data_IF_954431310022
#
_entry.id   IF_954431310022
#
_cell.length_a   1.000
_cell.length_b   1.000
_cell.length_c   1.000
_cell.angle_alpha   90.00
_cell.angle_beta   90.00
_cell.angle_gamma   90.00
#
_symmetry.space_group_name_H-M   'P 1'
#
loop_
_entity.id
_entity.type
_entity.pdbx_description
1 polymer ?
#
# COMPACT_ATOMS: atom_id res chain seq x y z
N UNK A 1 -8.15 15.98 -11.90
CA UNK A 1 -8.00 14.88 -10.21
C UNK A 1 -9.45 15.90 -9.77
N UNK A 2 -10.46 14.97 -9.05
CA UNK A 2 -11.27 15.88 -8.14
C UNK A 2 -10.68 16.76 -6.72
N UNK A 3 -11.14 17.30 -5.59
CA UNK A 3 -10.88 17.97 -4.63
C UNK A 3 -10.24 16.50 -3.67
N UNK A 4 -11.85 15.97 -3.92
CA UNK A 4 -11.30 14.54 -2.71
C UNK A 4 -10.47 13.77 -3.30
N UNK A 5 -10.39 13.44 -4.10
CA UNK A 5 -8.95 12.84 -4.81
C UNK A 5 -7.63 13.28 -4.29
N UNK A 6 -7.18 14.29 -4.66
CA UNK A 6 -6.30 14.94 -4.00
C UNK A 6 -6.16 14.90 -2.39
N UNK A 7 -7.51 15.22 -1.81
CA UNK A 7 -7.07 14.95 -0.37
C UNK A 7 -6.94 13.64 0.50
N UNK A 8 -7.29 12.04 -0.13
CA UNK A 8 -7.00 11.22 -0.27
C UNK A 8 -5.44 10.80 -0.67
N UNK A 9 -5.32 11.63 -1.55
CA UNK A 9 -3.65 11.30 -2.25
C UNK A 9 -2.80 11.93 -0.91
N UNK A 10 -3.00 13.22 -0.99
CA UNK A 10 -2.31 13.66 0.61
C UNK A 10 -2.23 12.69 2.00
N UNK A 11 -3.35 11.88 2.10
CA UNK A 11 -3.86 11.76 3.25
C UNK A 11 -2.47 10.00 2.83
N UNK A 12 -2.24 9.31 1.80
CA UNK A 12 -1.71 8.48 1.63
C UNK A 12 -0.14 8.40 1.60
N UNK A 13 -0.23 9.66 0.99
CA UNK A 13 1.20 10.11 1.03
C UNK A 13 1.78 10.51 2.53
N UNK A 14 1.15 11.09 3.78
CA UNK A 14 1.46 10.99 4.83
C UNK A 14 1.86 9.59 5.10
N UNK A 15 1.05 8.75 5.23
CA UNK A 15 0.39 7.79 5.85
C UNK A 15 1.84 6.85 5.50
N UNK A 16 2.28 7.26 3.69
CA UNK A 16 3.72 6.12 3.57
C UNK A 16 5.16 7.38 4.45
N UNK A 17 4.93 7.94 4.63
CA UNK A 17 6.18 8.99 5.69
C UNK A 17 6.04 7.86 7.13
N UNK A 18 5.06 7.95 7.45
CA UNK A 18 5.05 7.36 8.94
C UNK A 18 5.93 5.56 9.11
N UNK A 19 4.81 4.96 7.65
CA UNK A 19 5.23 3.91 7.66
C UNK A 19 6.88 3.95 7.29
N UNK A 20 7.59 4.86 6.35
CA UNK A 20 8.66 4.76 6.11
C UNK A 20 9.84 5.15 7.14
N UNK A 21 9.38 5.41 8.45
CA UNK A 21 9.89 6.36 9.37
C UNK A 21 9.82 5.15 10.07
N UNK A 22 9.13 4.28 10.59
CA UNK A 22 8.82 2.90 11.33
C UNK A 22 9.39 1.74 10.77
N UNK A 23 9.24 1.47 9.41
CA UNK A 23 9.70 0.36 9.21
C UNK A 23 10.53 0.27 7.77
N UNK A 24 11.16 1.35 7.60
CA UNK A 24 12.25 1.82 6.41
C UNK A 24 13.04 0.98 6.46
N UNK A 25 13.91 0.82 7.24
CA UNK A 25 15.08 0.34 7.15
C UNK A 25 15.12 -1.52 7.52
N UNK A 26 13.88 -1.79 8.01
CA UNK A 26 13.88 -3.56 7.36
C UNK A 26 13.35 -3.56 6.47
N UNK A 27 12.55 -3.20 5.77
CA UNK A 27 12.11 -3.60 4.05
C UNK A 27 12.78 -3.27 3.06
N UNK A 28 14.03 -2.25 3.63
CA UNK A 28 15.12 -2.45 2.47
C UNK A 28 15.77 -4.00 1.66
N UNK A 29 15.68 -4.46 3.00
CA UNK A 29 16.13 -6.15 2.52
C UNK A 29 14.85 -6.98 2.19
N UNK A 30 13.63 -6.76 2.16
CA UNK A 30 12.55 -7.63 1.81
C UNK A 30 12.83 -7.55 0.38
N UNK A 31 12.43 -9.33 0.12
CA UNK A 31 12.02 -10.07 -1.12
C UNK A 31 10.72 -10.43 -1.06
N UNK A 32 10.46 -10.40 -2.11
CA UNK A 32 8.99 -10.34 -2.73
C UNK A 32 8.07 -11.20 -1.71
N UNK A 33 8.89 -12.17 -1.02
CA UNK A 33 7.79 -13.17 -0.07
C UNK A 33 7.37 -12.43 1.24
N UNK A 34 8.39 -11.65 1.72
CA UNK A 34 8.08 -10.45 2.69
C UNK A 34 7.26 -9.77 2.31
N UNK A 35 6.79 -9.08 0.99
CA UNK A 35 5.96 -7.90 0.51
C UNK A 35 4.59 -9.05 0.74
N UNK A 36 4.45 -10.02 0.09
CA UNK A 36 3.31 -10.56 -0.22
C UNK A 36 2.43 -10.98 1.53
N UNK A 37 3.80 -11.65 2.39
CA UNK A 37 3.15 -12.11 3.75
C UNK A 37 2.60 -10.42 4.20
N UNK A 38 3.01 -9.22 3.86
CA UNK A 38 2.96 -8.12 5.17
C UNK A 38 1.28 -7.50 4.33
N UNK A 39 1.57 -8.23 3.05
CA UNK A 39 -0.25 -7.66 2.17
C UNK A 39 -1.23 -8.84 2.91
N UNK A 40 -1.00 -10.16 2.91
CA UNK A 40 -2.14 -10.56 3.15
C UNK A 40 -2.44 -10.55 4.68
N UNK A 41 -0.99 -10.47 5.87
CA UNK A 41 -1.49 -9.79 7.09
C UNK A 41 -3.12 -7.83 6.93
N UNK A 42 -2.65 -7.44 6.17
CA UNK A 42 -3.44 -6.38 6.13
C UNK A 42 -4.36 -6.63 5.35
N UNK A 43 -4.85 -7.27 4.73
CA UNK A 43 -6.12 -7.64 3.57
C UNK A 43 -6.97 -8.71 4.67
N UNK A 44 -6.47 -9.18 6.18
CA UNK A 44 -6.90 -10.19 6.92
C UNK A 44 -7.51 -9.06 7.71
N UNK A 45 -6.49 -8.17 8.34
CA UNK A 45 -7.18 -6.89 9.18
C UNK A 45 -8.64 -6.48 8.27
N UNK A 46 -8.63 -6.16 7.26
CA UNK A 46 -9.88 -5.33 6.72
C UNK A 46 -11.05 -6.78 6.80
N UNK A 47 -10.42 -7.96 6.64
CA UNK A 47 -11.83 -9.35 6.76
C UNK A 47 -11.94 -9.55 8.07
N UNK A 48 -11.44 -8.65 9.13
CA UNK A 48 -11.86 -9.45 10.52
C UNK A 48 -12.76 -7.92 10.93
N UNK A 49 -12.96 -7.27 10.40
CA UNK A 49 -13.60 -5.75 10.58
C UNK A 49 -15.25 -6.71 10.62
N UNK A 50 -15.84 -6.14 12.05
CA UNK A 50 -17.01 -6.95 12.28
C UNK A 50 -18.37 -5.77 11.75
N UNK A 51 -18.86 -6.15 10.91
CA UNK A 51 -20.04 -4.98 10.52
C UNK A 51 -20.72 -4.50 11.47
N UNK A 52 -21.00 -5.02 12.51
CA UNK A 52 -21.78 -5.01 13.06
C UNK A 52 -21.29 -3.63 14.71
N UNK A 53 -20.40 -3.54 14.49
CA UNK A 53 -19.30 -2.40 15.15
C UNK A 53 -19.28 -1.23 14.48
N UNK A 54 -19.85 -0.16 15.79
CA UNK A 54 -20.31 1.44 15.50
C UNK A 54 -19.18 1.69 14.38
N UNK A 55 -17.97 1.41 14.49
CA UNK A 55 -17.13 1.53 14.48
C UNK A 55 -16.26 1.61 12.88
N UNK A 56 -17.05 0.30 12.51
CA UNK A 56 -16.23 -0.54 11.26
C UNK A 56 -16.02 0.15 9.57
N UNK A 57 -16.91 1.88 9.42
CA UNK A 57 -16.53 2.30 8.39
C UNK A 57 -15.17 3.39 9.04
N UNK A 58 -14.49 3.69 9.85
CA UNK A 58 -13.77 4.64 10.34
C UNK A 58 -12.62 3.48 9.60
N UNK A 59 -12.92 2.02 10.73
CA UNK A 59 -11.84 1.13 10.36
C UNK A 59 -11.39 0.65 9.18
N UNK A 60 -12.15 0.35 8.44
CA UNK A 60 -12.03 0.23 7.08
C UNK A 60 -11.31 1.02 5.96
N UNK A 61 -11.97 2.65 6.46
CA UNK A 61 -11.13 3.55 5.86
C UNK A 61 -9.55 3.42 5.88
N UNK A 62 -9.28 3.68 7.35
CA UNK A 62 -8.32 3.27 7.94
C UNK A 62 -6.92 2.60 7.55
N UNK A 63 -7.69 1.07 7.25
CA UNK A 63 -6.85 0.15 6.73
C UNK A 63 -6.99 0.35 5.17
N UNK A 64 -7.89 0.67 4.58
CA UNK A 64 -7.62 1.57 3.20
C UNK A 64 -6.61 2.05 2.83
N UNK A 65 -6.15 2.92 3.65
CA UNK A 65 -5.28 3.86 3.51
C UNK A 65 -4.30 3.52 3.56
N UNK A 66 -3.85 2.68 5.10
CA UNK A 66 -2.73 1.91 4.67
C UNK A 66 -2.63 0.69 3.90
N UNK A 67 -3.52 0.27 3.35
CA UNK A 67 -3.36 -0.77 2.14
C UNK A 67 -2.63 -0.40 0.55
N UNK A 68 -2.61 1.46 0.68
CA UNK A 68 -2.81 2.02 -0.83
C UNK A 68 -1.29 2.51 -0.12
N UNK A 69 -0.81 2.89 1.03
CA UNK A 69 0.67 3.34 1.24
C UNK A 69 1.47 2.24 1.13
N UNK A 70 1.21 1.04 1.56
CA UNK A 70 2.02 -0.12 1.32
C UNK A 70 2.16 -0.35 -0.14
N UNK A 71 1.31 -0.10 -1.04
CA UNK A 71 1.43 -0.30 -2.45
C UNK A 71 2.15 0.60 -3.27
N UNK A 72 1.79 1.60 -2.45
CA UNK A 72 2.65 2.87 -3.34
C UNK A 72 4.56 2.47 -2.62
N UNK A 73 4.29 2.16 -1.44
CA UNK A 73 6.24 2.07 -1.00
C UNK A 73 6.71 0.55 -1.90
N UNK A 74 6.05 -0.59 -2.29
CA UNK A 74 5.76 -1.40 -2.72
C UNK A 74 6.51 -1.33 -4.44
N UNK A 75 5.45 -0.86 -4.68
CA UNK A 75 6.00 0.24 -6.41
C UNK A 75 6.78 0.81 -6.31
N UNK A 76 7.91 1.46 -5.25
CA UNK A 76 9.01 2.61 -5.10
C UNK A 76 10.10 1.22 -5.14
N UNK A 77 9.96 0.44 -4.56
CA UNK A 77 10.90 -0.54 -4.43
C UNK A 77 10.67 -1.63 -5.81
N UNK A 78 9.76 -1.81 -6.39
CA UNK A 78 10.30 -2.84 -7.76
C UNK A 78 10.34 -1.92 -8.81
N UNK A 79 9.98 -0.51 -8.19
CA UNK A 79 11.06 0.86 -9.91
C UNK A 79 12.52 0.21 -9.61
N UNK A 80 12.93 0.46 -7.88
CA UNK A 80 14.57 0.52 -7.19
C UNK A 80 14.89 -0.68 -7.68
N UNK A 81 14.30 -2.19 -7.88
CA UNK A 81 14.30 -3.40 -7.96
C UNK A 81 14.77 -3.70 -6.57
N UNK A 82 13.84 -5.20 -6.28
CA UNK A 82 13.93 -5.87 -5.45
C UNK A 82 15.26 -7.44 -5.09
N UNK A 83 15.44 -7.55 -3.90
CA UNK A 83 16.43 -8.53 -4.24
C UNK A 83 16.19 -9.87 -5.30
N UNK A 84 16.89 -9.73 -6.31
CA UNK A 84 16.87 -11.33 -7.20
C UNK A 84 15.93 -10.94 -8.18
N UNK A 85 15.37 -10.13 -8.09
CA UNK A 85 14.54 -9.49 -9.28
C UNK A 85 14.42 -8.42 -10.20
N UNK A 86 14.26 -8.55 -10.95
CA UNK A 86 14.82 -7.37 -12.14
C UNK A 86 13.71 -6.17 -12.07
N UNK A 87 14.54 -5.07 -12.55
CA UNK A 87 13.63 -3.78 -12.47
C UNK A 87 12.48 -3.49 -13.11
N UNK A 88 11.22 -3.18 -12.94
CA UNK A 88 10.35 -2.85 -13.91
C UNK A 88 9.79 -1.45 -13.81
N UNK A 89 9.66 -0.94 -14.91
CA UNK A 89 8.45 0.56 -14.67
C UNK A 89 7.68 0.62 -13.86
N UNK A 90 7.41 1.58 -12.93
CA UNK A 90 6.56 1.54 -12.17
C UNK A 90 5.22 2.32 -12.97
N UNK A 91 5.44 3.03 -13.73
CA UNK A 91 4.84 3.77 -15.15
C UNK A 91 4.09 2.56 -16.08
N UNK A 92 2.51 2.06 -16.28
CA UNK A 92 2.39 1.41 -17.08
C UNK A 92 2.10 1.98 -18.05
N UNK A 93 2.69 0.62 -18.80
CA UNK A 93 2.77 1.03 -20.83
C UNK A 93 1.02 0.98 -21.13
N UNK A 94 0.40 0.58 -20.15
CA UNK A 94 -1.00 0.63 -20.87
C UNK A 94 -1.48 0.46 -19.78
N UNK A 95 -2.54 1.59 -19.57
CA UNK A 95 -3.06 1.65 -18.30
C UNK A 95 -4.38 0.97 -18.09
N UNK A 96 -5.28 1.11 -19.39
CA UNK A 96 -6.47 -0.11 -19.35
C UNK A 96 -6.33 -1.55 -18.46
N UNK A 97 -5.12 -1.93 -19.02
CA UNK A 97 -4.77 -3.50 -18.12
C UNK A 97 -4.23 -3.47 -16.92
N UNK A 98 -4.51 -1.96 -15.64
CA UNK A 98 -4.12 -1.68 -14.61
C UNK A 98 -5.46 -0.85 -14.05
N UNK A 99 -6.35 -0.76 -14.92
CA UNK A 99 -7.72 -0.22 -14.55
C UNK A 99 -8.88 -1.07 -14.23
N UNK A 100 -8.32 -2.85 -14.47
CA UNK A 100 -9.31 -3.22 -14.51
C UNK A 100 -10.11 -3.92 -12.55
#
# INVERSE_FOLDING_TARGET
MTKQEEIIKEIILAARKIQDFLWGEPNKNWGLEEWKRMFRKRIVKIDDIDPANPHAVIELKKRLLQNAALSVALLIRLDNGLPGKENVDVVPSNLPEYAD
#
